data_IF_624760211091
#
_entry.id   IF_624760211091
#
_cell.length_a   1.000
_cell.length_b   1.000
_cell.length_c   1.000
_cell.angle_alpha   90.00
_cell.angle_beta   90.00
_cell.angle_gamma   90.00
#
_symmetry.space_group_name_H-M   'P 1'
#
loop_
_entity.id
_entity.type
_entity.pdbx_description
1 polymer ?
#
# COMPACT_ATOMS: atom_id res chain seq x y z
N UNK A 1 21.48 1.51 24.76
CA UNK A 1 20.52 1.08 23.20
C UNK A 1 20.78 1.73 22.65
N UNK A 2 21.92 2.24 21.35
CA UNK A 2 21.63 2.86 20.40
C UNK A 2 19.96 2.72 19.65
N UNK A 3 19.79 3.76 18.62
CA UNK A 3 18.46 3.62 17.93
C UNK A 3 18.50 2.95 16.80
N UNK A 4 17.66 2.57 16.34
CA UNK A 4 17.38 2.47 14.81
C UNK A 4 16.88 3.68 14.35
N UNK A 5 17.39 4.12 13.06
CA UNK A 5 16.75 5.51 12.39
C UNK A 5 16.10 4.80 11.31
N UNK A 6 14.79 5.35 10.80
CA UNK A 6 14.06 5.29 9.97
C UNK A 6 13.79 6.56 9.18
N UNK A 7 13.96 6.40 7.63
CA UNK A 7 13.51 7.42 6.99
C UNK A 7 12.43 7.55 6.38
N UNK A 8 11.42 8.15 6.40
CA UNK A 8 10.09 7.86 5.99
C UNK A 8 8.95 7.90 6.86
N UNK A 9 7.59 8.85 7.30
CA UNK A 9 7.02 8.82 7.98
C UNK A 9 5.08 8.04 7.34
N UNK A 10 5.88 7.47 5.91
CA UNK A 10 4.33 6.48 5.33
C UNK A 10 4.06 5.66 6.15
N UNK A 11 3.51 4.53 5.20
CA UNK A 11 2.96 3.25 6.26
C UNK A 11 4.06 2.45 6.47
N UNK A 12 4.95 1.93 5.34
CA UNK A 12 5.83 1.26 6.14
C UNK A 12 7.16 1.77 6.77
N UNK A 13 7.15 3.46 7.15
CA UNK A 13 8.10 3.34 8.01
C UNK A 13 7.28 3.72 9.59
N UNK A 14 6.08 3.97 9.63
CA UNK A 14 5.33 4.05 10.79
C UNK A 14 5.09 2.70 11.45
N UNK A 15 5.06 1.70 10.41
CA UNK A 15 4.47 -0.20 10.82
C UNK A 15 5.97 -0.15 11.47
N UNK A 16 7.32 0.13 10.50
CA UNK A 16 8.78 -0.15 11.55
C UNK A 16 9.27 0.00 12.37
N UNK A 17 8.41 1.31 12.83
CA UNK A 17 9.27 2.41 14.06
C UNK A 17 8.08 1.28 14.91
N UNK A 18 6.62 1.02 14.84
CA UNK A 18 5.90 0.74 15.98
C UNK A 18 6.75 -1.14 16.76
N UNK A 19 6.69 -1.66 15.40
CA UNK A 19 7.80 -3.07 14.94
C UNK A 19 8.75 -3.08 16.26
N UNK A 20 9.62 -1.80 15.69
CA UNK A 20 11.11 -2.31 16.12
C UNK A 20 10.73 -1.94 17.67
N UNK A 21 9.99 -0.90 18.14
CA UNK A 21 9.35 -0.45 19.48
C UNK A 21 9.33 -1.21 20.54
N UNK A 22 7.87 -1.79 19.87
CA UNK A 22 7.44 -2.97 20.80
C UNK A 22 8.16 -4.08 21.57
N UNK A 23 9.56 -4.37 20.24
CA UNK A 23 10.50 -5.38 20.84
C UNK A 23 11.22 -4.63 21.11
N UNK A 24 11.05 -3.35 22.10
CA UNK A 24 11.80 -2.78 23.28
C UNK A 24 12.89 -2.04 22.38
N UNK A 25 13.01 -1.79 21.58
CA UNK A 25 14.62 -1.22 20.59
C UNK A 25 13.91 0.39 20.33
N UNK A 26 14.97 1.27 21.03
CA UNK A 26 14.77 2.53 20.49
C UNK A 26 14.74 2.81 18.96
N UNK A 27 13.84 3.93 19.05
CA UNK A 27 13.90 4.46 17.54
C UNK A 27 13.93 5.61 16.88
N UNK A 28 14.27 6.14 16.20
CA UNK A 28 14.23 7.88 15.37
C UNK A 28 13.78 7.90 14.26
N UNK A 29 12.52 8.02 14.05
CA UNK A 29 11.60 8.26 13.01
C UNK A 29 11.93 9.53 12.28
N UNK A 30 12.34 10.19 11.22
CA UNK A 30 13.02 11.12 10.18
C UNK A 30 11.53 11.09 9.04
N UNK A 31 10.94 12.42 9.56
CA UNK A 31 9.82 12.55 8.68
C UNK A 31 10.21 14.18 7.90
N UNK A 32 9.99 14.16 6.79
CA UNK A 32 10.35 15.36 5.85
C UNK A 32 9.15 16.44 6.02
N UNK A 33 7.79 16.07 5.99
CA UNK A 33 7.18 16.56 5.96
C UNK A 33 6.44 17.20 7.79
N UNK A 34 6.03 18.33 7.90
CA UNK A 34 5.68 19.17 6.88
C UNK A 34 6.87 19.84 6.15
N UNK A 35 8.09 19.99 7.10
CA UNK A 35 8.85 21.04 6.57
C UNK A 35 9.41 20.77 5.54
N UNK A 36 9.44 19.63 4.51
CA UNK A 36 9.42 19.89 3.17
C UNK A 36 8.36 18.93 2.83
N UNK A 37 7.68 19.78 1.88
CA UNK A 37 5.83 19.34 1.45
C UNK A 37 5.96 18.12 0.27
N UNK A 38 5.29 17.32 -0.29
CA UNK A 38 5.47 16.65 -1.42
C UNK A 38 4.16 16.85 -2.45
N UNK A 39 4.18 16.59 -3.47
CA UNK A 39 2.81 16.81 -4.71
C UNK A 39 2.05 16.26 -4.18
N UNK A 40 1.36 14.93 -3.06
CA UNK A 40 0.54 14.37 -2.99
C UNK A 40 -0.12 14.60 -1.63
N UNK A 41 0.57 14.74 -0.85
CA UNK A 41 0.20 14.91 0.33
C UNK A 41 0.23 16.43 0.94
N UNK A 42 -0.97 16.29 1.50
CA UNK A 42 -1.15 17.27 2.07
C UNK A 42 -2.16 17.67 3.43
N UNK A 43 -0.99 16.81 4.61
CA UNK A 43 -0.57 16.98 6.05
C UNK A 43 0.42 16.50 6.58
N UNK A 44 0.82 17.35 7.86
CA UNK A 44 2.08 16.86 8.24
C UNK A 44 1.67 15.22 8.92
N UNK A 45 0.51 14.65 9.40
CA UNK A 45 0.35 13.20 9.91
C UNK A 45 0.88 12.67 9.07
N UNK A 46 1.41 11.34 10.11
CA UNK A 46 2.17 9.69 9.60
C UNK A 46 0.92 8.86 8.95
N UNK A 47 1.69 8.17 8.09
CA UNK A 47 0.78 7.41 7.24
C UNK A 47 -0.05 7.69 6.68
N UNK A 48 -0.10 8.90 6.10
CA UNK A 48 -1.21 9.64 5.27
C UNK A 48 -1.80 8.64 3.97
N UNK A 49 -2.96 8.68 3.44
CA UNK A 49 -3.61 8.01 2.48
C UNK A 49 -3.75 9.09 1.24
N UNK A 50 -2.77 8.91 0.22
CA UNK A 50 -2.59 9.87 -0.73
C UNK A 50 -3.49 9.62 -1.80
N UNK A 51 -3.58 8.57 -2.36
CA UNK A 51 -4.86 7.81 -3.67
C UNK A 51 -6.09 7.58 -2.74
N UNK A 52 -5.82 5.84 -2.62
CA UNK A 52 -7.25 5.44 -1.54
C UNK A 52 -7.43 5.36 -1.01
N UNK A 53 -8.76 5.20 -0.19
CA UNK A 53 -8.90 5.18 1.53
C UNK A 53 -9.33 4.27 1.61
N UNK A 54 -9.49 2.40 0.62
CA UNK A 54 -9.19 1.64 1.05
C UNK A 54 -7.69 0.55 1.12
N UNK A 55 -7.82 -0.04 2.31
CA UNK A 55 -7.14 -1.46 2.43
C UNK A 55 -7.30 -2.61 1.46
N UNK A 56 -8.57 -2.35 0.56
CA UNK A 56 -8.85 -3.33 0.00
C UNK A 56 -9.66 -4.87 0.25
N UNK A 57 -9.90 -5.92 -0.07
CA UNK A 57 -10.37 -6.98 0.37
C UNK A 57 -10.30 -7.16 2.14
N UNK A 58 -10.79 -7.36 3.24
CA UNK A 58 -10.73 -7.69 4.37
C UNK A 58 -11.14 -9.47 4.41
N UNK A 59 -11.33 -10.32 3.43
CA UNK A 59 -11.41 -11.28 3.28
C UNK A 59 -10.07 -12.28 3.34
N UNK A 60 -10.20 -12.81 4.70
CA UNK A 60 -8.42 -13.76 4.82
C UNK A 60 -8.51 -15.01 3.98
N UNK A 61 -9.72 -15.20 4.12
CA UNK A 61 -10.22 -16.82 3.30
C UNK A 61 -9.47 -16.90 1.83
N UNK A 62 -10.08 -15.95 1.23
CA UNK A 62 -10.13 -15.86 -0.35
C UNK A 62 -9.75 -14.84 -1.47
N UNK A 63 -9.59 -14.26 -0.30
CA UNK A 63 -8.17 -13.09 -0.81
C UNK A 63 -7.03 -13.07 -0.09
N UNK A 64 -5.83 -13.06 -1.09
CA UNK A 64 -4.69 -13.03 -0.33
C UNK A 64 -4.35 -11.47 0.28
N UNK A 65 -4.89 -10.29 -0.21
CA UNK A 65 -4.74 -8.96 0.87
C UNK A 65 -5.44 -9.38 2.11
N UNK A 66 -6.43 -9.83 1.88
CA UNK A 66 -7.06 -10.07 3.25
C UNK A 66 -6.24 -10.91 4.12
N UNK A 67 -5.97 -12.05 3.76
CA UNK A 67 -4.81 -13.12 4.20
C UNK A 67 -3.59 -12.51 5.06
N UNK A 68 -3.39 -11.26 4.26
CA UNK A 68 -1.77 -10.29 4.47
C UNK A 68 -2.60 -9.79 5.95
N UNK A 69 -3.93 -8.88 5.29
CA UNK A 69 -4.09 -8.12 6.92
C UNK A 69 -4.45 -9.08 8.24
N UNK A 70 -4.62 -10.23 7.82
CA UNK A 70 -5.09 -10.76 9.22
C UNK A 70 -3.44 -11.60 9.63
N UNK A 71 -2.40 -12.13 9.12
CA UNK A 71 -1.23 -12.19 9.05
C UNK A 71 -0.37 -10.57 10.31
N UNK A 72 -0.71 -9.27 9.80
CA UNK A 72 -0.29 -8.30 9.71
C UNK A 72 -1.11 -8.29 11.54
N UNK A 73 -2.20 -8.19 11.29
CA UNK A 73 -3.11 -8.60 12.57
C UNK A 73 -2.20 -9.31 13.81
N UNK A 74 -2.15 -10.61 13.27
CA UNK A 74 -1.61 -11.99 14.42
C UNK A 74 0.61 -11.31 14.95
N UNK A 75 0.24 -10.33 13.90
CA UNK A 75 1.65 -9.31 14.18
C UNK A 75 1.59 -8.29 14.93
N UNK A 76 0.55 -8.08 15.67
CA UNK A 76 0.28 -6.77 16.39
C UNK A 76 0.28 -5.35 15.33
N UNK A 77 -0.23 -5.65 14.24
CA UNK A 77 0.23 -4.58 13.59
C UNK A 77 -0.59 -3.06 13.60
N UNK A 78 0.21 -1.89 13.63
CA UNK A 78 -0.21 -0.32 14.39
C UNK A 78 -1.20 0.04 13.30
N UNK A 79 -0.79 -0.55 11.65
CA UNK A 79 -1.79 0.16 10.70
C UNK A 79 -3.01 -0.60 10.84
N UNK A 80 -3.37 -1.97 10.65
CA UNK A 80 -4.46 -2.66 10.99
C UNK A 80 -5.33 -2.47 11.76
N UNK A 81 -4.60 -2.09 12.91
CA UNK A 81 -5.40 -1.19 14.87
C UNK A 81 -6.18 -0.48 14.61
N UNK A 82 -5.42 1.16 13.82
CA UNK A 82 -5.95 1.96 13.49
C UNK A 82 -7.06 1.50 12.14
N UNK A 83 -7.22 0.96 11.23
CA UNK A 83 -7.66 0.54 10.20
C UNK A 83 -8.78 0.23 10.63
N UNK A 84 -9.08 -0.75 11.46
CA UNK A 84 -10.07 -1.08 12.38
C UNK A 84 -10.56 -0.20 12.98
N UNK A 85 -10.00 0.68 13.57
CA UNK A 85 -10.44 1.91 15.18
C UNK A 85 -11.28 2.55 14.55
N UNK A 86 -10.73 3.25 12.40
CA UNK A 86 -11.20 3.96 11.76
C UNK A 86 -11.78 3.70 10.53
N UNK A 87 -12.46 2.34 10.43
CA UNK A 87 -13.15 1.72 9.38
C UNK A 87 -14.79 2.94 9.30
N UNK A 88 -14.57 2.50 7.69
CA UNK A 88 -15.95 3.07 7.38
C UNK A 88 -16.52 2.27 5.94
N UNK A 89 -17.88 2.19 6.30
CA UNK A 89 -18.67 1.26 5.22
C UNK A 89 -17.90 1.40 3.99
N UNK A 90 -17.98 -0.09 3.20
CA UNK A 90 -16.83 -0.31 2.17
C UNK A 90 -17.26 -2.34 1.44
N UNK A 91 -18.54 -2.57 2.00
CA UNK A 91 -18.99 -3.96 1.86
C UNK A 91 -17.56 -4.94 2.22
N UNK A 92 -17.14 -5.61 1.71
CA UNK A 92 -16.15 -7.01 1.89
C UNK A 92 -14.64 -6.36 1.91
N UNK A 93 -14.20 -4.80 1.75
CA UNK A 93 -12.91 -4.08 2.03
C UNK A 93 -13.35 -3.49 3.05
N UNK A 94 -11.75 -3.53 3.49
CA UNK A 94 -11.46 -2.42 4.89
C UNK A 94 -11.34 -1.06 4.16
N UNK A 95 -12.09 -0.22 4.40
CA UNK A 95 -12.14 1.43 4.22
C UNK A 95 -12.11 1.91 5.42
N UNK A 96 -11.20 3.32 5.32
CA UNK A 96 -10.79 4.38 6.44
C UNK A 96 -10.92 5.67 6.21
N UNK A 97 -11.97 6.19 7.19
CA UNK A 97 -11.76 7.42 7.19
C UNK A 97 -10.08 8.45 7.66
N UNK A 98 -9.74 8.51 6.04
CA UNK A 98 -8.36 8.88 5.56
C UNK A 98 -7.71 9.86 7.10
N UNK A 99 -8.39 11.46 7.52
CA UNK A 99 -7.97 12.05 8.43
C UNK A 99 -7.51 11.43 10.17
N UNK A 100 -9.04 10.53 10.24
CA UNK A 100 -8.50 9.82 11.81
C UNK A 100 -8.19 8.77 12.12
N UNK A 101 -7.54 8.00 10.62
CA UNK A 101 -6.75 6.99 10.67
C UNK A 101 -5.35 7.40 11.13
N UNK A 102 -4.76 8.64 10.22
CA UNK A 102 -3.20 8.87 10.20
C UNK A 102 -3.17 10.34 11.09
N UNK A 103 -3.95 10.12 11.52
CA UNK A 103 -3.98 11.05 13.00
C UNK A 103 -4.09 10.12 13.89
N UNK A 104 -4.77 8.75 14.58
CA UNK A 104 -4.39 7.63 15.09
C UNK A 104 -3.41 6.91 15.21
N UNK A 105 -2.28 6.81 14.01
CA UNK A 105 -1.15 6.11 13.70
C UNK A 105 -0.39 7.67 14.02
N UNK A 106 -0.22 8.38 14.03
CA UNK A 106 0.64 9.84 14.36
C UNK A 106 0.43 9.80 15.78
N UNK A 107 -0.62 9.93 16.42
CA UNK A 107 -1.05 10.00 18.18
C UNK A 107 -0.18 8.71 18.80
N UNK A 108 -0.43 7.47 18.29
CA UNK A 108 0.48 6.34 19.01
C UNK A 108 1.74 6.02 18.67
N UNK A 109 2.70 6.79 17.84
CA UNK A 109 3.57 7.04 17.59
C UNK A 109 4.37 8.04 18.65
N UNK A 110 3.73 9.30 18.65
CA UNK A 110 4.55 10.38 19.42
C UNK A 110 4.30 10.11 21.16
N UNK A 111 3.13 8.61 20.92
CA UNK A 111 3.18 9.02 22.48
C UNK A 111 3.95 7.47 23.05
N UNK A 112 4.33 6.72 22.21
CA UNK A 112 5.42 5.31 22.00
C UNK A 112 6.79 5.79 22.96
N UNK A 113 6.73 5.29 24.51
CA UNK A 113 7.98 5.83 24.76
C UNK A 113 9.59 5.83 24.07
N UNK A 114 9.98 4.72 23.32
CA UNK A 114 10.80 4.26 22.52
C UNK A 114 10.91 4.86 21.01
N UNK A 115 9.93 5.79 20.60
CA UNK A 115 9.78 6.03 19.73
C UNK A 115 10.10 7.83 19.38
N UNK A 116 10.88 8.00 19.11
CA UNK A 116 11.52 9.67 18.40
C UNK A 116 10.78 10.52 17.21
N UNK A 117 10.54 11.29 17.01
CA UNK A 117 9.89 11.92 15.48
C UNK A 117 10.87 13.17 15.29
N UNK A 118 11.77 12.47 14.60
CA UNK A 118 12.11 14.06 13.55
C UNK A 118 12.00 14.32 12.66
N UNK A 119 11.52 15.79 12.41
CA UNK A 119 10.87 16.75 11.49
C UNK A 119 11.42 17.32 10.66
N UNK A 120 12.00 16.97 9.21
CA UNK A 120 13.57 17.14 9.06
C UNK A 120 13.53 16.16 7.34
N UNK A 121 14.33 16.76 6.70
CA UNK A 121 14.81 16.10 5.54
C UNK A 121 15.90 15.07 5.56
N UNK A 122 16.03 13.94 5.35
CA UNK A 122 17.49 13.59 5.29
C UNK A 122 17.87 13.36 3.93
N UNK A 123 19.55 14.62 3.71
CA UNK A 123 19.58 14.80 2.28
C UNK A 123 21.04 14.05 1.96
N UNK A 124 20.68 13.18 1.09
CA UNK A 124 21.82 12.33 0.47
C UNK A 124 21.74 10.86 0.91
N UNK A 125 23.04 9.98 1.09
CA UNK A 125 22.76 8.93 2.32
C UNK A 125 22.81 9.61 3.81
N UNK A 126 22.39 8.52 4.22
CA UNK A 126 22.19 8.26 5.96
C UNK A 126 23.89 8.75 6.89
N UNK A 127 23.93 9.02 7.58
CA UNK A 127 25.08 9.71 8.44
C UNK A 127 25.71 8.08 8.15
N UNK A 128 27.27 8.22 8.62
CA UNK A 128 27.71 6.66 8.53
C UNK A 128 27.68 6.10 9.83
N UNK A 129 27.84 6.70 10.92
CA UNK A 129 27.28 6.67 12.20
C UNK A 129 26.09 6.20 13.01
N UNK A 130 25.37 6.03 11.49
CA UNK A 130 24.05 5.65 11.97
C UNK A 130 23.84 3.80 11.67
N UNK A 131 24.65 2.86 12.09
CA UNK A 131 24.88 1.76 12.22
C UNK A 131 23.53 0.46 11.49
N UNK A 132 22.22 1.04 11.55
CA UNK A 132 21.14 0.42 11.95
C UNK A 132 19.92 1.31 11.21
N UNK A 133 19.96 1.13 9.80
CA UNK A 133 18.81 2.24 9.21
C UNK A 133 17.63 1.72 8.34
N UNK A 134 16.21 2.29 8.04
CA UNK A 134 15.32 1.54 7.43
C UNK A 134 14.92 2.65 6.58
N UNK A 135 15.24 2.70 5.31
CA UNK A 135 14.64 3.61 4.31
C UNK A 135 13.30 2.87 3.74
N UNK A 136 11.96 3.52 4.32
CA UNK A 136 10.87 3.52 3.95
C UNK A 136 10.55 4.89 3.20
N UNK A 137 10.69 6.05 2.57
CA UNK A 137 10.37 7.28 1.39
C UNK A 137 9.35 7.04 0.84
N UNK A 138 8.79 5.71 0.35
CA UNK A 138 7.90 5.03 -0.31
C UNK A 138 8.23 5.95 -2.18
N UNK A 139 7.25 6.01 -2.11
CA UNK A 139 7.52 6.28 -4.10
C UNK A 139 8.08 7.51 -4.21
N UNK A 140 7.42 8.85 -3.34
CA UNK A 140 7.92 10.30 -3.43
C UNK A 140 9.40 10.59 -2.77
N UNK A 141 10.36 9.52 -2.88
CA UNK A 141 11.52 9.68 -2.51
C UNK A 141 12.36 10.83 -2.62
N UNK A 142 12.90 11.73 -1.60
CA UNK A 142 13.46 12.72 -1.95
C UNK A 142 14.37 13.00 -3.48
N UNK A 143 14.45 13.93 -4.29
CA UNK A 143 15.63 13.89 -5.13
C UNK A 143 17.21 13.75 -4.64
N UNK A 144 17.73 14.31 -3.52
CA UNK A 144 18.95 14.02 -3.26
C UNK A 144 18.72 12.70 -2.69
N UNK A 145 18.03 11.99 -1.80
CA UNK A 145 18.31 10.78 -1.21
C UNK A 145 18.06 9.55 -2.51
N UNK A 146 17.06 9.71 -3.29
CA UNK A 146 17.24 9.05 -4.83
C UNK A 146 18.30 9.20 -5.63
N UNK A 147 18.92 10.06 -5.76
CA UNK A 147 19.89 10.33 -6.18
C UNK A 147 21.82 9.42 -5.67
N UNK A 148 21.58 9.63 -4.77
CA UNK A 148 22.30 8.99 -3.98
C UNK A 148 22.45 7.61 -3.72
N UNK A 149 20.79 6.87 -3.47
CA UNK A 149 20.59 5.41 -3.60
C UNK A 149 20.75 4.98 -4.93
N UNK A 150 20.52 5.74 -5.83
CA UNK A 150 21.07 5.18 -7.37
C UNK A 150 22.19 5.19 -7.62
N UNK A 151 23.33 5.89 -7.11
CA UNK A 151 25.10 6.21 -6.92
C UNK A 151 25.85 5.04 -6.60
N UNK A 152 24.94 4.38 -5.55
CA UNK A 152 25.09 3.14 -4.55
C UNK A 152 24.73 1.62 -5.01
N UNK A 153 23.65 1.94 -5.66
CA UNK A 153 23.27 0.73 -6.26
C UNK A 153 24.42 0.33 -7.72
N UNK A 154 24.29 1.65 -8.51
CA UNK A 154 25.24 1.12 -9.45
C UNK A 154 24.23 0.89 -10.93
N UNK A 155 22.82 1.27 -10.84
CA UNK A 155 21.76 0.73 -11.42
C UNK A 155 20.82 1.68 -12.16
N UNK A 156 20.71 1.91 -13.27
CA UNK A 156 20.09 2.73 -14.26
C UNK A 156 18.93 3.22 -14.20
N UNK A 157 17.91 2.15 -13.35
CA UNK A 157 16.46 2.53 -13.23
C UNK A 157 15.68 2.31 -12.18
N UNK A 158 14.49 3.35 -11.89
CA UNK A 158 14.17 3.30 -10.54
C UNK A 158 12.53 3.49 -10.46
N UNK A 159 12.59 3.51 -12.18
CA UNK A 159 10.45 4.32 -11.77
C UNK A 159 10.00 3.48 -12.73
N UNK A 160 8.40 3.38 -11.78
CA UNK A 160 7.18 3.10 -12.93
C UNK A 160 6.26 4.49 -12.25
N UNK A 161 5.23 4.69 -13.49
CA UNK A 161 3.87 5.07 -12.70
C UNK A 161 2.71 4.68 -12.43
N UNK A 162 1.76 5.73 -10.69
CA UNK A 162 1.01 5.57 -10.73
C UNK A 162 0.25 6.75 -10.48
N UNK A 163 -1.48 6.49 -10.94
CA UNK A 163 -2.54 7.00 -11.07
C UNK A 163 -3.51 7.17 -9.89
N UNK A 164 -3.86 8.39 -9.83
CA UNK A 164 -5.03 8.85 -8.79
C UNK A 164 -5.99 9.28 -9.17
N UNK A 165 -7.32 8.77 -8.58
CA UNK A 165 -8.50 8.90 -8.89
C UNK A 165 -9.19 10.23 -8.02
N UNK A 166 -10.38 10.79 -8.80
CA UNK A 166 -11.35 12.03 -8.54
C UNK A 166 -12.09 11.79 -7.26
N UNK A 167 -12.26 12.78 -6.25
CA UNK A 167 -12.61 13.02 -5.15
C UNK A 167 -14.07 14.01 -5.37
N UNK A 168 -15.34 13.36 -5.06
CA UNK A 168 -16.19 14.03 -5.86
C UNK A 168 -17.30 14.75 -3.70
N UNK A 169 -17.76 15.54 -3.88
CA UNK A 169 -18.76 16.22 -2.88
C UNK A 169 -20.03 15.62 -3.45
N UNK A 170 -20.73 15.04 -1.92
CA UNK A 170 -21.71 14.12 -1.88
C UNK A 170 -23.12 14.87 -2.34
N UNK A 171 -23.01 16.18 -1.87
CA UNK A 171 -24.05 17.24 -2.20
C UNK A 171 -24.34 17.29 -3.78
N UNK A 172 -23.12 16.81 -4.58
CA UNK A 172 -23.20 18.02 -5.90
C UNK A 172 -23.43 16.25 -6.59
N UNK A 173 -24.12 14.94 -6.21
CA UNK A 173 -24.48 13.95 -7.14
C UNK A 173 -26.13 14.27 -6.69
N UNK A 174 -26.58 13.76 -8.31
CA UNK A 174 -28.00 13.52 -8.27
C UNK A 174 -28.20 12.40 -8.36
N UNK A 175 -29.20 11.80 -6.87
CA UNK A 175 -29.77 10.76 -6.58
C UNK A 175 -31.01 10.47 -7.12
N UNK A 176 -31.83 11.00 -7.90
CA UNK A 176 -32.88 10.99 -9.08
C UNK A 176 -32.10 10.07 -9.83
N UNK A 177 -31.03 10.13 -10.37
CA UNK A 177 -30.56 8.73 -10.97
C UNK A 177 -29.38 8.00 -10.65
N UNK A 178 -28.73 8.22 -9.37
CA UNK A 178 -27.64 7.50 -8.77
C UNK A 178 -28.62 6.47 -7.33
N UNK A 179 -27.98 5.44 -7.05
CA UNK A 179 -28.22 4.82 -5.71
C UNK A 179 -27.31 3.97 -5.14
N UNK A 180 -27.22 3.82 -3.61
CA UNK A 180 -26.52 2.70 -2.92
C UNK A 180 -27.19 1.77 -3.17
N UNK A 181 -25.79 1.02 -3.33
CA UNK A 181 -25.53 -0.62 -3.29
C UNK A 181 -24.71 -1.14 -3.67
N UNK A 182 -24.52 -2.00 -2.79
CA UNK A 182 -23.30 -2.92 -2.55
C UNK A 182 -23.69 -4.01 -3.29
N UNK A 183 -22.27 -5.04 -4.24
CA UNK A 183 -22.55 -6.01 -5.19
C UNK A 183 -22.78 -6.90 -4.53
N UNK A 184 -24.08 -7.51 -5.27
CA UNK A 184 -24.52 -8.40 -4.28
C UNK A 184 -25.53 -8.45 -3.21
N UNK A 185 -25.56 -7.57 -2.50
CA UNK A 185 -25.99 -7.20 -1.58
C UNK A 185 -25.08 -7.40 -0.30
N UNK A 186 -23.92 -7.27 -0.60
CA UNK A 186 -22.86 -7.76 0.56
C UNK A 186 -22.83 -6.79 1.60
N UNK A 187 -22.38 -7.00 3.29
CA UNK A 187 -22.23 -6.20 4.03
C UNK A 187 -23.80 -5.46 4.10
N UNK A 188 -23.88 -4.57 4.74
CA UNK A 188 -25.33 -4.03 4.59
C UNK A 188 -25.98 -3.56 3.48
N UNK A 189 -24.96 -3.71 2.55
CA UNK A 189 -25.94 -3.67 1.12
C UNK A 189 -25.75 -2.13 0.38
N UNK A 190 -25.06 -0.81 1.20
CA UNK A 190 -25.56 0.23 0.30
C UNK A 190 -23.85 0.92 0.78
N UNK A 191 -23.08 0.27 0.29
CA UNK A 191 -21.56 1.02 0.80
C UNK A 191 -21.35 2.14 -0.18
N UNK A 192 -21.67 1.26 -1.50
CA UNK A 192 -21.43 2.02 -2.81
C UNK A 192 -22.72 2.91 -3.69
N UNK A 193 -22.26 4.53 -4.11
CA UNK A 193 -23.17 5.18 -5.11
C UNK A 193 -22.85 4.65 -6.32
N UNK A 194 -23.99 4.53 -7.17
CA UNK A 194 -23.97 3.13 -8.38
C UNK A 194 -24.60 4.82 -9.26
N UNK A 195 -23.70 4.79 -10.51
CA UNK A 195 -23.93 5.62 -12.01
C UNK A 195 -23.96 4.96 -12.44
N UNK A 196 -25.43 4.85 -13.39
CA UNK A 196 -25.57 3.91 -14.35
C UNK A 196 -25.23 4.48 -15.48
N UNK A 197 -25.14 3.90 -16.89
CA UNK A 197 -24.71 4.24 -18.19
C UNK A 197 -25.92 3.14 -19.05
N UNK A 198 -26.29 4.09 -19.57
CA UNK A 198 -26.72 3.14 -21.00
C UNK A 198 -25.86 3.17 -21.70
N UNK A 199 -25.81 2.29 -23.04
CA UNK A 199 -24.85 1.97 -23.99
C UNK A 199 -24.35 3.13 -25.23
N UNK A 200 -24.93 3.61 -25.08
CA UNK A 200 -24.81 5.11 -26.30
C UNK A 200 -24.27 6.14 -25.21
N UNK A 201 -24.35 6.68 -23.50
CA UNK A 201 -23.80 6.78 -22.93
C UNK A 201 -22.07 6.30 -22.51
N UNK A 202 -22.05 5.33 -22.70
CA UNK A 202 -21.26 4.74 -22.27
C UNK A 202 -20.18 4.63 -23.47
N UNK A 203 -20.35 4.72 -24.37
CA UNK A 203 -19.28 4.81 -25.79
C UNK A 203 -19.37 6.02 -26.13
N UNK A 204 -20.05 6.88 -25.85
CA UNK A 204 -19.42 8.38 -25.74
C UNK A 204 -18.59 8.48 -24.55
N UNK A 205 -18.98 8.31 -23.59
CA UNK A 205 -17.83 8.34 -22.80
C UNK A 205 -16.38 7.79 -22.94
N UNK A 206 -16.43 6.52 -23.15
CA UNK A 206 -15.19 6.02 -24.05
C UNK A 206 -14.52 6.79 -24.89
N UNK A 207 -15.50 7.48 -25.98
CA UNK A 207 -14.58 8.44 -27.20
C UNK A 207 -14.00 9.66 -26.31
N UNK A 208 -14.53 10.26 -25.37
CA UNK A 208 -14.66 10.90 -24.51
C UNK A 208 -12.92 11.03 -23.93
N UNK A 209 -13.28 9.75 -23.20
CA UNK A 209 -11.64 9.35 -23.06
C UNK A 209 -10.26 9.38 -23.50
N UNK A 210 -10.84 8.95 -24.51
CA UNK A 210 -9.75 8.76 -26.00
C UNK A 210 -9.53 9.93 -26.31
N UNK A 211 -10.19 10.76 -26.71
CA UNK A 211 -9.90 11.77 -27.56
C UNK A 211 -9.78 13.35 -26.54
N UNK A 212 -9.37 12.92 -24.76
CA UNK A 212 -9.50 14.32 -24.30
C UNK A 212 -8.02 14.47 -24.14
N UNK A 213 -7.96 15.69 -24.03
CA UNK A 213 -6.52 16.19 -23.81
C UNK A 213 -5.51 15.34 -22.38
N UNK A 214 -4.37 14.99 -22.45
CA UNK A 214 -3.56 13.92 -21.79
C UNK A 214 -2.87 15.03 -20.93
N UNK A 215 -1.95 14.91 -19.80
CA UNK A 215 -0.77 14.96 -19.31
C UNK A 215 0.31 14.55 -20.34
N UNK A 216 1.46 15.46 -20.76
CA UNK A 216 2.33 14.73 -21.41
C UNK A 216 3.27 14.54 -20.49
N UNK A 217 3.74 13.45 -20.71
CA UNK A 217 5.33 12.85 -19.91
C UNK A 217 6.75 13.89 -20.73
N UNK A 218 7.58 14.01 -19.63
CA UNK A 218 8.80 14.79 -20.36
C UNK A 218 9.48 13.38 -21.18
N UNK A 219 10.11 13.81 -22.14
CA UNK A 219 10.62 12.93 -23.30
C UNK A 219 11.18 11.27 -22.65
N UNK A 220 11.89 11.83 -21.34
CA UNK A 220 12.42 10.55 -20.90
C UNK A 220 11.42 9.45 -19.84
N UNK A 221 10.24 9.82 -19.52
CA UNK A 221 9.46 9.67 -19.04
C UNK A 221 8.43 8.22 -19.75
N UNK A 222 8.68 9.01 -21.24
CA UNK A 222 7.93 7.73 -22.39
C UNK A 222 7.96 6.79 -22.56
N UNK A 223 8.95 5.69 -21.71
CA UNK A 223 9.57 4.83 -21.61
C UNK A 223 8.63 4.11 -20.50
N UNK A 224 8.41 4.33 -19.96
CA UNK A 224 8.23 3.86 -18.09
C UNK A 224 6.70 3.06 -17.83
N UNK A 225 6.84 2.00 -17.74
CA UNK A 225 5.73 1.45 -17.95
C UNK A 225 4.89 1.94 -16.43
N UNK A 226 3.49 1.98 -16.90
CA UNK A 226 2.49 1.57 -15.60
C UNK A 226 2.17 0.68 -15.35
N UNK A 227 1.95 0.63 -13.63
CA UNK A 227 1.53 -0.32 -13.23
C UNK A 227 0.28 -0.67 -13.73
N UNK A 228 0.35 -2.56 -13.89
CA UNK A 228 -1.31 -2.68 -14.62
C UNK A 228 -2.41 -3.13 -12.99
N UNK A 229 -2.19 -3.02 -12.34
CA UNK A 229 -3.48 -2.73 -11.34
C UNK A 229 -3.53 -1.22 -10.90
N UNK A 230 -2.89 -0.32 -10.86
CA UNK A 230 -3.04 1.07 -11.30
C UNK A 230 -3.45 1.86 -12.74
N UNK A 231 -3.66 1.91 -13.12
CA UNK A 231 -3.93 2.30 -14.77
C UNK A 231 -4.43 3.30 -14.88
N UNK A 232 -4.52 4.53 -15.78
CA UNK A 232 -5.02 5.25 -15.90
C UNK A 232 -6.07 4.48 -16.82
N UNK A 233 -7.66 5.44 -16.40
CA UNK A 233 -8.69 4.76 -17.37
C UNK A 233 -8.79 5.27 -18.67
N UNK A 234 -7.85 5.78 -19.13
CA UNK A 234 -8.45 6.27 -20.68
C UNK A 234 -7.20 5.38 -21.11
N UNK A 235 -6.10 5.29 -20.56
CA UNK A 235 -4.86 3.60 -21.23
C UNK A 235 -5.67 2.30 -20.91
N UNK A 236 -6.71 2.02 -20.18
CA UNK A 236 -7.44 0.80 -20.07
C UNK A 236 -8.48 1.04 -21.55
N UNK A 237 -9.05 1.98 -21.73
CA UNK A 237 -9.68 2.31 -23.02
C UNK A 237 -9.08 2.25 -23.81
N UNK A 238 -8.16 2.32 -24.01
CA UNK A 238 -6.89 2.44 -25.39
C UNK A 238 -7.12 0.44 -25.98
N UNK A 239 -7.24 0.05 -24.78
CA UNK A 239 -6.43 -1.60 -25.20
C UNK A 239 -8.13 -2.12 -25.21
N UNK A 240 -9.13 -1.44 -25.40
CA UNK A 240 -10.40 -1.75 -25.98
C UNK A 240 -12.06 -1.29 -25.48
N UNK A 241 -12.61 -1.01 -26.24
CA UNK A 241 -13.80 -0.37 -25.78
C UNK A 241 -14.69 -1.18 -24.49
N UNK A 242 -14.64 -2.09 -24.60
CA UNK A 242 -15.46 -2.98 -23.38
C UNK A 242 -14.52 -3.65 -22.45
N UNK A 243 -13.07 -2.85 -22.39
CA UNK A 243 -12.28 -3.27 -21.08
C UNK A 243 -12.74 -2.81 -19.91
N UNK A 244 -13.18 -1.57 -20.11
CA UNK A 244 -13.87 -1.14 -18.94
C UNK A 244 -15.25 -1.33 -17.96
N UNK A 245 -15.68 -2.01 -18.68
CA UNK A 245 -17.33 -2.82 -18.57
C UNK A 245 -16.99 -4.44 -18.11
N UNK A 246 -15.57 -5.11 -18.09
CA UNK A 246 -15.01 -6.21 -17.54
C UNK A 246 -14.02 -5.73 -16.16
N UNK A 247 -13.97 -4.08 -16.32
CA UNK A 247 -12.80 -3.93 -14.73
C UNK A 247 -13.87 -3.14 -13.84
N UNK A 248 -13.41 -1.78 -14.01
CA UNK A 248 -14.02 -0.69 -12.70
C UNK A 248 -15.01 -0.28 -13.57
N UNK A 249 -16.14 -0.57 -14.79
CA UNK A 249 -17.27 -0.28 -14.99
C UNK A 249 -18.25 -1.05 -15.15
N UNK A 250 -17.80 -2.41 -14.66
CA UNK A 250 -18.21 -3.45 -14.48
C UNK A 250 -20.20 -3.33 -13.60
N UNK A 251 -21.48 -3.76 -14.39
CA UNK A 251 -22.99 -3.92 -13.93
C UNK A 251 -23.19 -5.35 -12.99
N UNK A 252 -22.10 -5.84 -12.97
CA UNK A 252 -22.65 -7.45 -12.71
C UNK A 252 -22.83 -7.67 -11.04
N UNK A 253 -23.97 -7.66 -10.73
CA UNK A 253 -24.52 -7.61 -9.13
C UNK A 253 -25.00 -6.80 -8.71
N UNK A 254 -25.59 -5.64 -9.56
CA UNK A 254 -26.18 -4.51 -9.45
C UNK A 254 -27.06 -4.68 -10.11
N UNK A 255 -28.66 -3.71 -9.15
CA UNK A 255 -29.67 -3.79 -9.63
C UNK A 255 -30.11 -2.21 -9.38
N UNK A 256 -30.61 -1.56 -10.69
CA UNK A 256 -31.00 -0.03 -10.55
C UNK A 256 -32.62 0.10 -10.61
N UNK A 257 -32.43 0.51 -9.25
CA UNK A 257 -34.07 0.19 -8.46
C UNK A 257 -34.84 1.53 -9.40
N UNK A 258 -34.32 2.42 -10.38
CA UNK A 258 -35.24 2.91 -11.21
C UNK A 258 -35.99 3.08 -12.73
N UNK A 259 -35.09 1.61 -12.99
CA UNK A 259 -35.39 1.24 -13.99
C UNK A 259 -36.07 -0.47 -13.86
N UNK A 260 -34.83 -1.13 -12.64
CA UNK A 260 -35.28 -2.57 -12.74
C UNK A 260 -34.69 -3.33 -13.56
N UNK A 261 -33.85 -2.39 -14.45
CA UNK A 261 -32.78 -3.25 -15.61
C UNK A 261 -31.29 -3.54 -15.03
N UNK A 262 -30.59 -4.66 -15.29
CA UNK A 262 -29.37 -4.05 -15.08
C UNK A 262 -28.56 -3.50 -16.57
N UNK A 263 -28.01 -2.13 -16.06
CA UNK A 263 -27.10 -0.98 -16.40
C UNK A 263 -26.19 -1.71 -17.30
N UNK A 264 -26.18 -0.66 -18.65
CA UNK A 264 -24.76 -0.98 -19.51
C UNK A 264 -23.71 -1.27 -18.82
N UNK A 265 -23.02 -0.39 -17.82
CA UNK A 265 -21.73 0.46 -17.78
C UNK A 265 -22.69 0.84 -15.96
N UNK A 266 -21.64 0.76 -15.02
CA UNK A 266 -21.77 1.35 -13.73
C UNK A 266 -20.44 2.08 -13.20
N UNK A 267 -20.77 3.39 -12.92
CA UNK A 267 -19.59 4.23 -12.00
C UNK A 267 -19.27 3.43 -10.65
N UNK A 268 -18.89 3.19 -9.75
CA UNK A 268 -19.33 3.19 -8.13
C UNK A 268 -18.00 4.47 -7.71
N UNK A 269 -18.84 5.11 -6.80
CA UNK A 269 -18.40 6.05 -5.98
C UNK A 269 -18.25 5.17 -4.38
N UNK A 270 -17.15 5.39 -3.58
CA UNK A 270 -17.14 4.89 -2.54
C UNK A 270 -16.81 5.95 -1.62
N UNK A 271 -17.58 6.12 0.01
CA UNK A 271 -17.55 6.79 0.74
C UNK A 271 -15.77 6.82 1.28
N UNK A 272 -15.10 8.56 0.95
CA UNK A 272 -13.91 8.42 1.35
C UNK A 272 -13.98 9.14 2.59
N UNK A 273 -14.63 9.93 4.00
CA UNK A 273 -14.91 10.53 4.91
C UNK A 273 -15.69 10.08 5.82
N UNK A 274 -15.71 9.86 7.00
CA UNK A 274 -16.34 9.45 8.34
C UNK A 274 -17.62 10.48 8.14
N UNK A 275 -17.65 11.02 7.58
CA UNK A 275 -18.85 12.64 8.03
C UNK A 275 -19.93 11.98 6.70
N UNK A 276 -19.38 11.19 5.53
CA UNK A 276 -20.01 10.51 4.46
C UNK A 276 -20.30 12.20 3.18
N UNK A 277 -19.08 12.94 3.52
CA UNK A 277 -19.32 14.27 2.54
C UNK A 277 -19.07 14.43 1.49
N UNK A 278 -17.74 12.98 1.31
CA UNK A 278 -16.68 12.43 0.23
C UNK A 278 -17.13 11.36 -0.12
N UNK A 279 -16.84 11.17 -1.57
CA UNK A 279 -16.51 10.10 -2.34
C UNK A 279 -15.78 9.74 -3.12
N UNK A 280 -15.04 9.08 -3.13
CA UNK A 280 -13.56 8.95 -4.79
C UNK A 280 -14.38 7.65 -5.58
N UNK A 281 -14.15 8.25 -6.41
CA UNK A 281 -14.25 7.45 -7.70
C UNK A 281 -13.58 5.93 -8.22
N UNK A 282 -14.26 4.96 -8.27
CA UNK A 282 -13.98 3.29 -7.53
C UNK A 282 -13.15 3.18 -9.45
N UNK A 283 -11.65 2.83 -9.23
CA UNK A 283 -10.92 2.75 -10.46
C UNK A 283 -11.04 3.56 -11.65
N UNK A 284 -11.07 5.22 -11.21
CA UNK A 284 -11.10 6.31 -12.27
C UNK A 284 -9.77 6.91 -12.09
N UNK A 285 -8.72 6.23 -11.91
CA UNK A 285 -7.14 7.08 -11.87
C UNK A 285 -6.95 7.13 -13.38
N UNK A 286 -6.67 8.37 -13.49
CA UNK A 286 -6.72 9.24 -14.94
C UNK A 286 -5.63 9.82 -14.80
N UNK A 287 -4.98 10.24 -16.09
CA UNK A 287 -3.89 11.40 -16.62
C UNK A 287 -4.44 12.32 -17.73
N UNK A 288 -5.72 12.61 -17.31
CA UNK A 288 -6.54 13.87 -18.04
C UNK A 288 -5.84 14.30 -17.24
N UNK A 289 -5.70 16.08 -18.30
CA UNK A 289 -5.86 17.26 -17.47
C UNK A 289 -6.58 17.60 -16.92
N UNK A 290 -7.01 18.35 -15.44
CA UNK A 290 -7.80 18.61 -15.45
C UNK A 290 -9.06 19.67 -15.69
N UNK A 291 -9.46 20.36 -16.95
CA UNK A 291 -10.22 20.69 -17.57
C UNK A 291 -11.25 19.95 -18.46
N UNK A 292 -10.26 17.97 -18.94
CA UNK A 292 -10.67 17.24 -19.69
C UNK A 292 -11.37 16.29 -18.66
N UNK A 293 -10.64 15.86 -17.11
CA UNK A 293 -11.19 15.31 -16.16
C UNK A 293 -12.70 16.59 -15.70
N UNK A 294 -13.04 17.46 -15.36
CA UNK A 294 -14.25 18.07 -15.67
C UNK A 294 -14.99 17.87 -16.67
N UNK A 295 -14.93 17.91 -17.93
CA UNK A 295 -15.38 17.79 -19.25
C UNK A 295 -16.18 16.41 -18.97
N UNK A 296 -15.01 15.66 -18.99
CA UNK A 296 -15.44 14.35 -19.32
C UNK A 296 -16.51 13.40 -18.07
N UNK A 297 -15.79 13.72 -16.96
CA UNK A 297 -16.63 12.72 -15.45
C UNK A 297 -18.26 13.60 -15.56
N UNK A 298 -18.26 14.69 -16.03
CA UNK A 298 -19.73 15.19 -15.82
C UNK A 298 -20.54 14.60 -16.99
N UNK A 299 -20.19 14.24 -18.08
CA UNK A 299 -21.07 13.44 -18.92
C UNK A 299 -21.41 12.16 -18.27
N UNK A 300 -20.72 11.49 -17.12
CA UNK A 300 -21.54 10.27 -16.34
C UNK A 300 -23.31 10.82 -15.60
N UNK A 301 -24.25 10.06 -16.05
CA UNK A 301 -25.33 10.31 -15.77
C UNK A 301 -25.01 10.22 -14.11
N UNK A 302 -25.84 11.78 -13.34
CA UNK A 302 -25.59 11.54 -11.91
C UNK A 302 -24.35 12.76 -11.45
N UNK A 303 -23.81 12.95 -12.92
CA UNK A 303 -22.35 13.72 -12.03
C UNK A 303 -22.10 14.72 -13.08
N UNK A 304 -23.75 15.51 -13.28
CA UNK A 304 -23.69 16.48 -14.34
C UNK A 304 -23.30 18.09 -13.68
N UNK A 305 -23.67 18.43 -12.51
CA UNK A 305 -23.12 19.30 -11.67
C UNK A 305 -22.04 18.80 -10.35
N UNK A 306 -21.43 17.61 -10.65
CA UNK A 306 -20.15 17.41 -9.30
C UNK A 306 -19.34 18.32 -9.28
N UNK A 307 -19.47 18.63 -8.23
CA UNK A 307 -17.67 19.06 -7.23
C UNK A 307 -16.68 18.39 -6.76
N UNK A 308 -15.79 18.32 -7.73
CA UNK A 308 -14.54 17.64 -7.35
C UNK A 308 -14.12 18.24 -5.74
N UNK A 309 -13.51 17.79 -5.45
CA UNK A 309 -12.86 18.24 -3.83
C UNK A 309 -11.49 17.40 -4.43
N UNK A 310 -11.04 16.58 -5.27
CA UNK A 310 -9.70 16.42 -5.68
C UNK A 310 -9.74 16.16 -7.00
N UNK A 311 -8.70 16.69 -7.99
CA UNK A 311 -8.63 15.69 -9.50
C UNK A 311 -7.90 14.99 -9.41
N UNK A 312 -7.83 13.38 -10.20
CA UNK A 312 -7.04 12.78 -10.71
C UNK A 312 -5.56 13.46 -10.84
N UNK A 313 -4.36 12.38 -11.14
CA UNK A 313 -3.33 12.65 -11.35
C UNK A 313 -2.33 11.89 -11.78
N UNK A 314 -1.04 11.48 -12.09
CA UNK A 314 -0.33 10.76 -12.35
C UNK A 314 1.29 10.93 -11.25
N UNK A 315 1.47 10.41 -10.81
CA UNK A 315 2.99 10.32 -9.68
C UNK A 315 4.12 9.15 -9.78
N UNK A 316 5.11 9.75 -10.22
CA UNK A 316 6.53 8.99 -10.64
C UNK A 316 6.66 8.44 -9.23
N UNK A 317 6.62 7.07 -9.43
CA UNK A 317 7.24 6.20 -8.25
C UNK A 317 8.63 5.88 -8.31
N UNK A 318 9.15 5.89 -7.21
CA UNK A 318 10.78 5.38 -7.29
C UNK A 318 10.70 4.24 -6.36
N UNK A 319 11.29 2.54 -6.85
CA UNK A 319 11.69 1.95 -6.41
C UNK A 319 12.75 0.97 -7.23
N UNK A 320 13.48 0.03 -6.22
CA UNK A 320 15.02 -0.03 -6.56
C UNK A 320 14.77 -1.57 -6.89
N UNK A 321 15.57 -2.17 -7.76
CA UNK A 321 15.90 -3.34 -8.77
C UNK A 321 16.15 -4.72 -7.37
N UNK A 322 15.02 -4.94 -6.86
CA UNK A 322 15.10 -5.48 -5.32
C UNK A 322 16.24 -6.64 -5.74
N UNK A 323 15.84 -7.23 -6.55
CA UNK A 323 16.51 -9.15 -6.61
C UNK A 323 18.16 -8.62 -6.73
N UNK A 324 18.21 -7.56 -7.04
CA UNK A 324 20.12 -7.25 -7.77
C UNK A 324 20.65 -6.66 -6.05
N UNK A 325 19.77 -5.86 -5.93
CA UNK A 325 20.52 -5.07 -4.94
C UNK A 325 20.31 -5.21 -3.13
N UNK A 326 19.49 -5.89 -3.32
CA UNK A 326 18.95 -6.37 -1.98
C UNK A 326 18.99 -7.62 -1.39
N UNK A 327 19.79 -7.89 -0.27
CA UNK A 327 19.71 -9.32 0.40
C UNK A 327 18.22 -10.03 0.76
N UNK A 328 18.01 -11.14 1.76
CA UNK A 328 16.95 -11.60 1.78
C UNK A 328 16.10 -10.88 2.92
N UNK A 329 17.41 -10.30 3.89
CA UNK A 329 16.74 -9.36 4.98
C UNK A 329 16.49 -7.84 4.54
N UNK A 330 16.22 -7.68 3.14
CA UNK A 330 16.39 -6.74 2.23
C UNK A 330 17.08 -5.10 3.25
N UNK A 331 18.59 -5.64 3.34
CA UNK A 331 19.59 -4.83 3.01
C UNK A 331 20.06 -3.91 1.82
N UNK A 332 20.63 -3.61 1.66
CA UNK A 332 21.68 -3.22 0.70
C UNK A 332 22.64 -3.66 0.38
N UNK A 333 22.79 -4.34 -0.58
CA UNK A 333 24.20 -5.62 -0.61
C UNK A 333 25.55 -4.70 -0.59
N UNK A 334 25.18 -3.39 -0.90
CA UNK A 334 26.31 -2.79 -1.65
C UNK A 334 26.59 -1.66 0.03
N UNK A 335 26.07 -2.06 1.10
CA UNK A 335 25.86 -1.22 2.35
C UNK A 335 25.11 -1.95 3.27
N UNK A 336 25.11 -2.99 4.11
CA UNK A 336 24.12 -3.40 4.55
C UNK A 336 23.71 -3.09 5.84
N UNK A 337 24.28 -1.77 6.69
CA UNK A 337 23.41 -0.81 7.50
C UNK A 337 22.57 -0.56 6.90
N UNK A 338 22.07 -0.24 5.66
CA UNK A 338 21.05 0.13 4.96
C UNK A 338 20.01 -0.96 4.63
N UNK A 339 18.55 -0.81 5.27
CA UNK A 339 16.70 -1.73 4.78
C UNK A 339 16.69 -0.51 4.25
N UNK A 340 15.71 -1.52 3.47
CA UNK A 340 14.61 -0.33 2.63
C UNK A 340 12.80 -1.30 2.84
N UNK A 341 12.03 -0.78 2.83
CA UNK A 341 10.97 -1.09 3.04
C UNK A 341 9.91 -0.52 3.05
N UNK A 342 9.06 -1.06 2.10
CA UNK A 342 7.65 -0.48 1.18
C UNK A 342 7.52 0.10 -0.02
N UNK A 343 7.15 0.82 -0.69
CA UNK A 343 7.12 0.60 -2.21
C UNK A 343 8.11 0.96 -2.71
N UNK A 344 9.13 1.46 -2.04
CA UNK A 344 10.42 1.43 -2.61
C UNK A 344 11.63 -0.10 -3.09
N UNK A 345 10.54 -0.82 -2.08
CA UNK A 345 11.86 -2.41 -2.63
C UNK A 345 10.84 -3.07 -3.84
N UNK A 346 10.01 -2.88 -3.96
CA UNK A 346 9.11 -3.15 -5.30
C UNK A 346 7.86 -4.09 -5.27
N UNK A 347 7.18 -3.55 -3.94
CA UNK A 347 6.05 -3.31 -3.36
C UNK A 347 5.31 -2.88 -3.70
N UNK A 348 3.70 -3.11 -3.89
CA UNK A 348 2.88 -2.38 -4.00
C UNK A 348 1.62 -2.34 -3.58
N UNK A 349 1.26 -1.23 -2.44
CA UNK A 349 -0.04 -0.99 -2.61
C UNK A 349 0.04 -0.88 -0.42
N UNK A 350 -1.09 -0.12 -0.29
CA UNK A 350 -0.78 0.18 0.99
C UNK A 350 -0.44 -0.94 2.46
N UNK A 351 -0.86 -2.08 2.34
CA UNK A 351 -1.02 -2.97 3.11
C UNK A 351 0.04 -3.76 2.67
N UNK A 352 0.62 -3.98 1.60
CA UNK A 352 1.98 -4.43 1.11
C UNK A 352 3.23 -3.94 1.58
N UNK A 353 3.28 -2.60 1.71
CA UNK A 353 4.48 -1.32 2.01
C UNK A 353 4.28 -1.60 3.95
N UNK A 354 3.25 -1.64 4.03
CA UNK A 354 2.97 -1.56 5.86
C UNK A 354 3.79 -3.18 6.12
N UNK A 355 3.27 -4.22 5.50
CA UNK A 355 3.58 -5.60 5.80
C UNK A 355 5.14 -6.06 5.78
N UNK A 356 5.68 -4.87 4.68
CA UNK A 356 7.39 -5.24 4.47
C UNK A 356 7.54 -3.90 5.69
N UNK A 357 7.12 -3.21 6.04
CA UNK A 357 7.49 -1.89 7.06
C UNK A 357 7.69 -3.25 8.13
N UNK A 358 6.73 -3.70 8.34
CA UNK A 358 6.57 -4.38 9.46
C UNK A 358 7.61 -5.35 10.07
N UNK A 359 8.06 -6.33 8.80
CA UNK A 359 8.76 -7.21 9.01
C UNK A 359 10.08 -6.67 9.22
N UNK A 360 10.29 -5.33 8.44
CA UNK A 360 11.78 -5.03 8.22
C UNK A 360 12.20 -4.45 9.60
N UNK A 361 10.60 -4.12 10.30
CA UNK A 361 10.79 -3.31 11.79
C UNK A 361 12.18 -4.21 12.81
N UNK A 362 10.83 -5.46 12.39
CA UNK A 362 11.15 -6.87 13.26
C UNK A 362 12.77 -7.29 13.00
N UNK A 363 12.83 -7.52 12.30
CA UNK A 363 14.44 -8.14 11.20
C UNK A 363 15.59 -6.62 11.72
N UNK A 364 15.55 -5.49 12.28
CA UNK A 364 15.83 -4.60 12.37
C UNK A 364 16.30 -4.78 13.82
N UNK A 365 15.12 -4.84 14.66
CA UNK A 365 14.93 -5.16 16.21
C UNK A 365 15.74 -6.20 16.66
N UNK A 366 15.27 -7.21 16.03
CA UNK A 366 16.22 -8.66 16.27
C UNK A 366 18.12 -8.72 16.41
N UNK A 367 18.38 -8.26 15.00
CA UNK A 367 19.69 -7.68 14.24
C UNK A 367 20.03 -6.86 15.66
N UNK A 368 19.80 -5.99 16.23
CA UNK A 368 19.59 -4.90 17.19
C UNK A 368 20.10 -5.59 18.25
N UNK A 369 19.01 -6.52 18.90
CA UNK A 369 19.06 -7.37 20.15
C UNK A 369 20.27 -8.45 20.38
N UNK A 370 20.43 -8.65 19.05
CA UNK A 370 21.54 -9.80 19.08
C UNK A 370 23.00 -9.19 19.25
N UNK A 371 23.49 -8.07 18.55
CA UNK A 371 24.40 -7.17 18.53
C UNK A 371 24.79 -6.75 19.89
N UNK A 372 23.52 -6.90 20.84
CA UNK A 372 24.19 -5.87 22.46
C UNK A 372 24.76 -7.13 22.82
N UNK A 373 24.15 -8.33 22.80
CA UNK A 373 24.81 -9.89 23.75
C UNK A 373 25.99 -9.71 23.35
N UNK A 374 26.42 -10.17 22.39
CA UNK A 374 27.72 -10.38 21.97
C UNK A 374 28.94 -9.08 22.56
N UNK A 375 28.83 -8.55 23.39
CA UNK A 375 30.00 -7.90 24.17
C UNK A 375 30.98 -8.79 24.67
N UNK A 376 31.91 -8.78 23.22
CA UNK A 376 33.31 -9.15 23.30
C UNK A 376 33.53 -10.07 22.05
N UNK A 377 32.75 -9.75 21.04
CA UNK A 377 33.22 -10.78 19.81
C UNK A 377 33.29 -9.08 18.54
N UNK A 378 34.07 -9.80 17.58
CA UNK A 378 34.30 -8.28 16.67
C UNK A 378 33.27 -8.51 15.45
N UNK A 379 32.58 -7.33 15.12
CA UNK A 379 30.96 -6.85 14.93
C UNK A 379 30.65 -7.36 14.00
N UNK A 380 31.19 -8.02 13.12
CA UNK A 380 31.13 -9.08 11.62
C UNK A 380 31.19 -9.87 11.26
N UNK A 381 31.38 -11.71 12.15
CA UNK A 381 31.46 -12.87 12.11
C UNK A 381 30.29 -13.57 12.55
N UNK A 382 29.38 -13.38 13.34
CA UNK A 382 27.81 -13.86 13.54
C UNK A 382 26.78 -13.66 13.17
N UNK A 383 26.65 -14.15 12.11
CA UNK A 383 25.27 -13.90 11.47
C UNK A 383 24.50 -14.49 12.68
N UNK A 384 22.97 -13.78 13.21
CA UNK A 384 22.93 -15.05 13.79
C UNK A 384 22.03 -15.61 12.86
N UNK A 385 21.71 -16.81 13.11
CA UNK A 385 21.04 -17.64 12.14
C UNK A 385 19.56 -16.86 11.40
N UNK A 386 19.72 -16.63 10.24
CA UNK A 386 19.09 -15.87 9.18
C UNK A 386 17.69 -16.81 8.92
N UNK A 387 18.02 -17.59 9.42
CA UNK A 387 16.56 -18.24 8.88
C UNK A 387 15.18 -18.07 9.88
N UNK A 388 15.60 -17.99 11.21
CA UNK A 388 14.46 -17.79 11.79
C UNK A 388 13.98 -16.50 11.77
N UNK A 389 14.24 -15.18 11.04
CA UNK A 389 14.03 -14.15 10.78
C UNK A 389 13.27 -13.79 9.30
N UNK A 390 13.03 -15.28 8.72
CA UNK A 390 12.15 -14.53 8.06
C UNK A 390 11.08 -15.59 8.18
N UNK A 391 9.81 -14.95 7.87
CA UNK A 391 8.43 -15.81 7.72
C UNK A 391 8.39 -16.61 6.34
N UNK A 392 7.86 -18.07 6.60
CA UNK A 392 7.83 -18.45 5.92
C UNK A 392 7.38 -18.53 4.22
N UNK A 393 7.73 -18.99 3.45
CA UNK A 393 7.38 -18.23 1.69
C UNK A 393 6.22 -19.01 1.37
N UNK A 394 5.39 -19.44 2.49
CA UNK A 394 4.10 -20.46 2.55
C UNK A 394 3.18 -19.26 2.84
N UNK A 395 3.97 -18.60 3.49
CA UNK A 395 2.95 -17.10 4.06
C UNK A 395 2.71 -16.19 3.24
N UNK A 396 1.80 -14.75 3.07
CA UNK A 396 1.75 -13.46 2.34
C UNK A 396 3.00 -12.98 2.91
N UNK A 397 2.99 -12.51 3.96
CA UNK A 397 4.79 -11.84 4.10
C UNK A 397 5.82 -12.32 3.54
N UNK A 398 5.95 -14.06 3.69
CA UNK A 398 7.42 -14.99 2.86
C UNK A 398 7.15 -15.07 1.51
N UNK A 399 5.84 -14.54 1.26
CA UNK A 399 5.45 -14.99 -0.21
C UNK A 399 5.67 -13.43 -0.98
N UNK A 400 5.87 -12.20 -0.09
CA UNK A 400 6.06 -11.02 -0.74
C UNK A 400 7.79 -10.88 -0.97
N UNK A 401 8.40 -10.80 0.35
CA UNK A 401 9.92 -11.07 0.40
C UNK A 401 10.47 -11.89 -0.60
N UNK A 402 9.92 -12.91 -0.68
CA UNK A 402 10.65 -14.47 -1.74
C UNK A 402 10.66 -13.59 -3.14
N UNK A 403 9.33 -12.61 -3.37
CA UNK A 403 9.21 -11.85 -5.21
C UNK A 403 10.41 -10.89 -5.04
N UNK A 404 10.55 -9.86 -3.81
CA UNK A 404 11.44 -8.81 -3.95
C UNK A 404 12.99 -9.47 -3.69
N UNK A 405 13.16 -10.56 -3.29
CA UNK A 405 14.70 -11.17 -3.03
C UNK A 405 15.52 -12.16 -4.25
N UNK A 406 14.79 -12.84 -5.02
CA UNK A 406 14.93 -13.72 -5.69
C UNK A 406 14.08 -14.64 -6.48
N UNK A 407 13.22 -14.70 -6.26
CA UNK A 407 11.40 -15.05 -7.04
C UNK A 407 11.11 -14.56 -8.29
N UNK A 408 11.61 -13.23 -8.77
CA UNK A 408 11.53 -12.67 -9.75
C UNK A 408 12.80 -12.54 -10.70
N UNK A 409 12.96 -12.78 -11.92
CA UNK A 409 13.14 -11.80 -13.08
C UNK A 409 14.04 -10.85 -12.49
N UNK A 410 15.30 -10.87 -12.36
CA UNK A 410 15.79 -9.30 -12.35
C UNK A 410 15.06 -8.45 -13.78
N UNK A 411 15.57 -8.62 -14.98
CA UNK A 411 15.38 -8.38 -15.71
C UNK A 411 13.85 -7.81 -16.17
N UNK A 412 13.36 -8.23 -15.72
CA UNK A 412 11.76 -8.18 -15.82
C UNK A 412 10.91 -7.71 -14.46
N UNK A 413 11.97 -7.21 -13.33
CA UNK A 413 11.27 -7.17 -12.28
C UNK A 413 10.18 -6.03 -12.40
N UNK A 414 9.38 -6.43 -11.66
CA UNK A 414 7.69 -5.19 -11.63
C UNK A 414 7.55 -5.12 -10.03
N UNK A 415 7.17 -4.02 -9.29
CA UNK A 415 6.26 -3.44 -8.20
C UNK A 415 4.97 -5.06 -8.81
N UNK A 416 4.78 -5.33 -7.03
CA UNK A 416 3.85 -6.32 -7.34
C UNK A 416 2.40 -6.25 -5.86
N UNK A 417 1.81 -6.26 -6.26
CA UNK A 417 0.67 -6.60 -4.72
C UNK A 417 0.90 -8.33 -4.94
N UNK A 418 0.50 -8.32 -3.02
CA UNK A 418 0.70 -9.68 -2.83
C UNK A 418 -0.69 -10.50 -3.88
N UNK A 419 -0.38 -11.99 -4.43
CA UNK A 419 -1.52 -12.44 -4.85
C UNK A 419 -1.39 -14.00 -4.78
N UNK A 420 -2.16 -15.19 -4.50
CA UNK A 420 -1.74 -16.90 -4.74
C UNK A 420 -0.96 -16.88 -5.64
N UNK A 421 -0.85 -16.14 -6.51
CA UNK A 421 0.50 -16.80 -7.55
C UNK A 421 1.83 -16.87 -7.14
N UNK A 422 1.81 -16.15 -6.12
CA UNK A 422 3.73 -15.95 -5.55
C UNK A 422 3.78 -17.30 -4.36
N UNK A 423 2.36 -17.82 -4.11
CA UNK A 423 2.83 -18.92 -3.02
C UNK A 423 3.04 -19.88 -3.53
N UNK A 424 3.84 -20.68 -2.74
CA UNK A 424 3.90 -22.04 -3.32
C UNK A 424 3.07 -23.03 -3.73
N UNK A 425 3.09 -24.03 -4.55
CA UNK A 425 1.61 -24.73 -4.34
C UNK A 425 1.05 -25.10 -3.45
N UNK A 426 -0.22 -25.62 -3.15
CA UNK A 426 -0.72 -26.79 -2.25
C UNK A 426 0.21 -28.31 -2.69
N UNK A 427 0.54 -28.94 -1.50
CA UNK A 427 1.06 -30.43 -2.02
C UNK A 427 0.22 -31.54 -2.17
N UNK A 428 -1.21 -31.19 -1.56
CA UNK A 428 -2.42 -31.68 -1.88
C UNK A 428 -3.30 -31.64 -3.13
N UNK A 429 -3.93 -32.38 -3.57
CA UNK A 429 -4.77 -31.64 -4.88
C UNK A 429 -6.14 -31.45 -4.21
N UNK A 430 -6.29 -30.01 -4.09
CA UNK A 430 -7.54 -29.38 -3.74
C UNK A 430 -8.71 -28.80 -5.27
N UNK A 431 -9.80 -28.90 -4.45
CA UNK A 431 -10.35 -28.30 -5.58
C UNK A 431 -10.36 -27.08 -5.96
N UNK A 432 -10.64 -26.68 -7.59
CA UNK A 432 -10.53 -25.06 -7.94
C UNK A 432 -10.98 -23.79 -7.15
N UNK A 433 -12.23 -24.49 -6.26
CA UNK A 433 -13.06 -23.18 -5.34
C UNK A 433 -12.48 -23.57 -4.33
N UNK A 434 -11.78 -24.53 -3.14
CA UNK A 434 -11.30 -24.34 -1.89
C UNK A 434 -10.01 -24.32 -2.35
N UNK A 435 -9.07 -24.08 -3.32
CA UNK A 435 -8.06 -23.58 -3.48
C UNK A 435 -7.38 -22.61 -2.56
N UNK A 436 -8.12 -21.21 -2.68
CA UNK A 436 -7.98 -20.29 -1.69
C UNK A 436 -7.48 -20.42 -0.61
N UNK A 437 -8.84 -20.67 -0.04
CA UNK A 437 -9.14 -20.87 1.70
C UNK A 437 -7.86 -21.67 1.91
N UNK A 438 -7.78 -23.62 1.12
CA UNK A 438 -6.58 -23.99 1.77
C UNK A 438 -5.25 -23.23 1.50
N UNK A 439 -4.90 -22.34 0.28
CA UNK A 439 -3.56 -21.75 1.14
C UNK A 439 -3.93 -21.00 2.16
N UNK A 440 -4.94 -19.91 2.20
CA UNK A 440 -4.92 -18.96 3.43
C UNK A 440 -5.09 -20.06 4.70
N UNK A 441 -5.47 -21.22 4.89
CA UNK A 441 -5.19 -21.73 6.37
C UNK A 441 -3.98 -22.27 6.12
N UNK A 442 -3.12 -22.92 5.38
CA UNK A 442 -1.84 -23.09 5.63
C UNK A 442 -1.08 -21.96 6.05
N UNK A 443 -0.92 -20.78 5.31
CA UNK A 443 -0.31 -19.98 5.29
C UNK A 443 -0.39 -19.24 7.01
N UNK A 444 -1.57 -19.09 7.42
CA UNK A 444 -1.99 -18.54 8.75
C UNK A 444 -1.22 -19.76 10.04
N UNK A 445 -1.96 -20.99 9.82
CA UNK A 445 -0.97 -21.73 10.53
C UNK A 445 0.41 -21.99 10.65
N UNK A 446 0.90 -21.51 9.33
CA UNK A 446 2.70 -21.53 9.68
C UNK A 446 3.24 -20.21 9.78
N UNK A 447 2.46 -18.99 9.48
CA UNK A 447 2.80 -17.91 10.09
C UNK A 447 2.47 -18.05 11.80
N UNK A 448 1.64 -18.81 12.51
CA UNK A 448 1.47 -19.10 14.01
C UNK A 448 2.57 -19.61 14.17
N UNK A 449 3.34 -20.86 13.68
CA UNK A 449 4.02 -21.56 14.25
C UNK A 449 5.38 -20.87 13.77
N UNK A 450 5.34 -20.42 12.63
CA UNK A 450 7.00 -19.16 12.74
C UNK A 450 7.40 -18.38 13.86
N UNK A 451 5.88 -17.54 14.56
CA UNK A 451 5.07 -16.02 15.45
C UNK A 451 6.20 -17.20 16.80
N UNK A 452 5.47 -18.56 17.14
CA UNK A 452 5.44 -19.20 18.32
C UNK A 452 7.26 -19.91 18.40
N UNK A 453 7.76 -19.96 17.61
CA UNK A 453 9.39 -20.26 17.56
C UNK A 453 10.57 -18.95 17.38
N UNK A 454 9.21 -17.88 17.98
CA UNK A 454 10.87 -16.64 17.99
C UNK A 454 11.35 -16.82 19.08
N UNK A 455 12.49 -16.66 19.47
CA UNK A 455 12.91 -16.61 20.74
C UNK A 455 12.66 -15.20 21.54
N UNK A 456 11.90 -14.49 21.07
CA UNK A 456 11.54 -12.54 22.12
C UNK A 456 10.11 -13.04 22.69
N UNK A 457 9.59 -14.61 22.94
CA UNK A 457 8.85 -14.34 23.99
C UNK A 457 9.41 -14.30 25.26
N UNK A 458 10.42 -14.45 25.71
CA UNK A 458 11.44 -14.00 26.60
C UNK A 458 11.25 -12.69 27.30
N UNK A 459 11.61 -11.98 26.11
CA UNK A 459 11.59 -10.29 25.95
C UNK A 459 11.03 -9.35 26.36
N UNK A 460 9.46 -10.07 25.40
CA UNK A 460 8.22 -8.65 25.51
C UNK A 460 7.38 -8.71 26.99
N UNK A 461 7.69 -10.20 27.82
CA UNK A 461 7.07 -10.40 29.10
C UNK A 461 7.92 -9.06 30.14
N UNK A 462 8.97 -9.07 29.94
CA UNK A 462 9.66 -8.18 30.83
C UNK A 462 9.36 -6.72 30.89
N UNK A 463 9.06 -5.94 29.82
CA UNK A 463 8.96 -4.73 28.91
C UNK A 463 7.22 -4.51 29.49
N UNK A 464 6.60 -5.42 29.60
CA UNK A 464 5.09 -5.23 30.01
C UNK A 464 5.23 -4.92 31.62
N UNK A 465 5.80 -6.17 32.31
CA UNK A 465 5.81 -5.83 33.81
C UNK A 465 6.69 -4.61 34.49
N UNK A 466 7.66 -4.04 33.48
CA UNK A 466 8.43 -2.69 34.17
C UNK A 466 7.07 -1.43 34.01
N UNK A 467 6.35 -1.61 33.19
CA UNK A 467 5.16 -0.73 32.88
C UNK A 467 4.13 -0.39 33.79
N UNK A 468 3.94 -1.54 34.53
CA UNK A 468 3.17 -1.27 36.16
C UNK A 468 3.95 -1.38 37.17
#
# INVERSE_FOLDING_TARGET
MQPIHIIGGGLAGSEAAWQAAELGVPVILHEMRPVRPTDAHVTDSLAELVCSNSFRSDDAENNAVGLLHAEMRLLGSLIMTMGDRHKVPAGSALAVDRDGFSAGVTEALEKHPLITIERGEVTGLPPEDWDNVIVATGPLTAPDLSAAIITLCGEDSLAFFDAIAPIIHKDSIDFDTAWFQSRYDKGDGADYINLPMDRDQYDRFIQDLLTGEKTDFKDWEKNTPYFEGCMPIEVMAERGSETLRFGPMKPVGLTNPHTGEQAHAVVQLRQDNKLGTLYNMVGFQTKLKYGEQNRVFRTIPGLEKAVFARMGGLHRNTFINSPLVLDDLLRMRAAPRLRFAGQITGVEGYVESAAIGLITGRMAAVERLTANQTDGAAPNTAQPDTVHLLPPTTTAHGALIAHITGGADAKTFQPMNVNFGLFPPLESRVKKKERKAAMSRRALAHMTGWIEAQPEKGACAAVRDAAE
#
